data_IF_963818991887
#
_entry.id   IF_963818991887
#
_cell.length_a   1.000
_cell.length_b   1.000
_cell.length_c   1.000
_cell.angle_alpha   90.00
_cell.angle_beta   90.00
_cell.angle_gamma   90.00
#
_symmetry.space_group_name_H-M   'P 1'
#
loop_
_entity.id
_entity.type
_entity.pdbx_description
1 polymer ?
#
# COMPACT_ATOMS: atom_id res chain seq x y z
N UNK A 1 -28.26 8.33 15.22
CA UNK A 1 -26.84 8.48 15.20
C UNK A 1 -26.28 9.96 14.62
N UNK A 2 -25.66 10.88 15.12
CA UNK A 2 -24.99 11.63 14.59
C UNK A 2 -23.23 11.42 13.49
N UNK A 3 -23.41 11.74 12.15
CA UNK A 3 -22.23 11.77 11.10
C UNK A 3 -21.35 12.04 12.38
N UNK A 4 -20.11 11.06 12.46
CA UNK A 4 -18.96 11.47 12.79
C UNK A 4 -18.14 11.24 11.55
N UNK A 5 -17.85 13.01 11.37
CA UNK A 5 -17.09 12.99 9.95
C UNK A 5 -15.55 13.12 10.62
N UNK A 6 -15.00 12.05 10.15
CA UNK A 6 -13.57 11.46 10.56
C UNK A 6 -12.56 12.04 8.99
N UNK A 7 -11.62 12.53 9.35
CA UNK A 7 -10.74 12.88 8.30
C UNK A 7 -11.25 12.39 6.76
N UNK A 8 -11.03 13.12 5.87
CA UNK A 8 -11.50 12.65 4.66
C UNK A 8 -10.27 12.05 3.80
N UNK A 9 -9.18 12.29 4.63
CA UNK A 9 -8.07 12.15 3.50
C UNK A 9 -6.86 11.27 4.03
N UNK A 10 -7.27 9.71 4.44
CA UNK A 10 -6.68 8.84 4.20
C UNK A 10 -5.92 8.11 3.54
N UNK A 11 -4.84 7.15 3.57
CA UNK A 11 -4.14 6.09 3.02
C UNK A 11 -4.72 5.12 3.46
N UNK A 12 -5.04 4.87 4.85
CA UNK A 12 -5.28 3.54 5.40
C UNK A 12 -6.49 3.17 5.18
N UNK A 13 -6.15 1.89 3.98
CA UNK A 13 -7.64 1.25 3.75
C UNK A 13 -7.90 0.23 5.31
N UNK A 14 -7.21 -0.36 5.72
CA UNK A 14 -7.07 -1.04 7.16
C UNK A 14 -8.30 -0.62 8.14
N UNK A 15 -8.58 0.88 7.82
CA UNK A 15 -9.03 1.71 8.79
C UNK A 15 -11.18 1.36 8.20
N UNK A 16 -11.24 0.90 7.27
CA UNK A 16 -12.58 1.06 6.53
C UNK A 16 -13.68 0.20 7.47
N UNK A 17 -13.21 -0.83 7.98
CA UNK A 17 -13.98 -1.80 8.80
C UNK A 17 -14.85 -1.08 10.50
N UNK A 18 -13.69 -0.16 10.54
CA UNK A 18 -14.00 0.62 11.84
C UNK A 18 -15.27 1.97 11.14
N UNK A 19 -15.16 2.61 9.79
CA UNK A 19 -16.11 3.27 9.39
C UNK A 19 -17.62 2.63 9.43
N UNK A 20 -17.36 1.59 8.98
CA UNK A 20 -18.30 0.62 8.69
C UNK A 20 -19.37 0.50 10.06
N UNK A 21 -18.67 0.22 11.13
CA UNK A 21 -19.48 -0.15 12.14
C UNK A 21 -19.80 0.63 13.09
N UNK A 22 -18.85 1.94 12.40
CA UNK A 22 -19.27 3.32 13.70
C UNK A 22 -20.21 4.28 13.14
N UNK A 23 -20.68 3.57 11.83
CA UNK A 23 -21.40 4.67 10.81
C UNK A 23 -20.80 6.16 10.61
N UNK A 24 -19.44 6.05 10.71
CA UNK A 24 -18.94 7.34 10.84
C UNK A 24 -18.47 7.40 9.34
N UNK A 25 -18.54 8.38 8.93
CA UNK A 25 -17.95 9.37 7.58
C UNK A 25 -16.42 8.72 7.45
N UNK A 26 -15.74 8.47 6.27
CA UNK A 26 -14.59 7.81 6.10
C UNK A 26 -13.85 8.07 4.33
N UNK A 27 -13.44 9.26 4.05
CA UNK A 27 -12.51 9.46 2.85
C UNK A 27 -11.67 8.37 2.67
N UNK A 28 -11.45 7.50 1.48
CA UNK A 28 -10.26 6.70 1.63
C UNK A 28 -9.98 7.49 0.32
N UNK A 29 -8.50 8.55 0.66
CA UNK A 29 -8.01 9.26 -0.42
C UNK A 29 -6.77 8.83 -0.42
N UNK A 30 -6.67 8.49 -1.50
CA UNK A 30 -4.99 7.42 -1.85
C UNK A 30 -4.05 9.18 -1.95
N UNK A 31 -3.79 9.62 -0.68
CA UNK A 31 -3.03 11.16 -0.93
C UNK A 31 -1.86 10.95 -2.12
N UNK A 32 -0.74 9.61 -1.51
CA UNK A 32 0.23 9.46 -1.90
C UNK A 32 0.64 9.19 -3.52
N UNK A 33 -0.33 8.35 -4.18
CA UNK A 33 -0.81 8.55 -5.80
C UNK A 33 -0.83 10.20 -6.77
N UNK A 34 -1.18 10.56 -5.92
CA UNK A 34 -1.79 12.00 -5.95
C UNK A 34 -1.39 13.53 -6.12
N UNK A 35 -0.38 13.09 -4.79
CA UNK A 35 0.35 14.05 -4.09
C UNK A 35 2.28 13.93 -4.78
N UNK A 36 2.59 12.82 -4.79
CA UNK A 36 3.90 12.67 -4.96
C UNK A 36 4.22 12.58 -6.64
N UNK A 37 5.22 12.65 -6.68
CA UNK A 37 6.04 12.55 -8.50
C UNK A 37 5.59 11.03 -8.50
N UNK A 38 5.85 10.54 -9.94
CA UNK A 38 4.52 10.89 -10.83
C UNK A 38 3.77 10.79 -10.21
N UNK A 39 2.81 11.83 -10.96
CA UNK A 39 1.54 12.20 -10.75
C UNK A 39 0.89 11.21 -11.77
N UNK A 40 0.53 9.99 -11.24
CA UNK A 40 -0.47 8.68 -12.35
C UNK A 40 -1.54 8.81 -11.88
N UNK A 41 -2.46 8.90 -12.72
CA UNK A 41 -3.67 8.77 -11.89
C UNK A 41 -4.49 7.60 -12.65
N UNK A 42 -3.81 6.72 -12.91
CA UNK A 42 -4.05 4.95 -13.40
C UNK A 42 -5.01 4.67 -11.72
N UNK A 43 -5.32 3.76 -12.27
CA UNK A 43 -5.86 2.27 -11.46
C UNK A 43 -4.71 1.33 -11.04
N UNK A 44 -3.82 1.65 -10.02
CA UNK A 44 -2.96 0.29 -9.58
C UNK A 44 -3.56 -0.98 -9.21
N UNK A 45 -2.54 -2.11 -9.67
CA UNK A 45 -3.39 -3.30 -9.12
C UNK A 45 -3.56 -3.57 -7.66
N UNK A 46 -2.31 -2.41 -6.72
CA UNK A 46 -2.43 -2.63 -5.56
C UNK A 46 -3.75 -2.13 -4.88
N UNK A 47 -3.34 -1.07 -4.34
CA UNK A 47 -3.79 0.46 -3.52
C UNK A 47 -5.23 0.41 -4.07
N UNK A 48 -5.60 0.66 -5.36
CA UNK A 48 -6.91 1.31 -5.84
C UNK A 48 -7.50 -0.08 -6.02
N UNK A 49 -7.06 -1.55 -7.05
CA UNK A 49 -7.86 -2.17 -7.16
C UNK A 49 -8.02 -3.17 -5.72
N UNK A 50 -7.55 -2.92 -4.42
CA UNK A 50 -7.98 -3.36 -3.02
C UNK A 50 -8.74 -2.66 -2.72
N UNK A 51 -8.97 -0.92 -2.65
CA UNK A 51 -9.76 -0.05 -2.24
C UNK A 51 -11.25 -0.60 -2.65
N UNK A 52 -11.27 -0.67 -4.36
CA UNK A 52 -12.71 -1.45 -4.75
C UNK A 52 -13.32 -2.55 -4.09
N UNK A 53 -12.13 -3.21 -3.82
CA UNK A 53 -12.67 -4.96 -3.87
C UNK A 53 -13.15 -4.52 -1.91
N UNK A 54 -12.39 -4.12 -1.42
CA UNK A 54 -12.97 -3.67 -0.03
C UNK A 54 -14.48 -3.01 0.16
N UNK A 55 -14.57 -2.25 -0.66
CA UNK A 55 -15.57 -1.18 -1.03
C UNK A 55 -16.97 -2.11 -1.20
N UNK A 56 -16.81 -3.22 -2.45
CA UNK A 56 -17.24 -4.20 -2.64
C UNK A 56 -18.10 -4.85 -1.25
N UNK A 57 -17.25 -5.58 -0.90
CA UNK A 57 -17.40 -6.69 0.46
C UNK A 57 -18.16 -5.39 1.32
N UNK A 58 -18.14 -4.33 1.76
CA UNK A 58 -18.57 -3.71 2.84
C UNK A 58 -20.03 -3.19 2.28
N UNK A 59 -20.31 -2.91 0.43
CA UNK A 59 -22.10 -2.69 -0.01
C UNK A 59 -22.55 -3.98 -0.23
N UNK A 60 -21.94 -5.03 0.31
CA UNK A 60 -22.63 -6.59 0.41
C UNK A 60 -22.26 -6.57 -1.38
N UNK A 61 -21.60 -6.49 -2.37
CA UNK A 61 -21.66 -6.76 -3.75
C UNK A 61 -20.47 -8.07 -3.42
N UNK A 62 -20.65 -9.15 -3.96
CA UNK A 62 -19.93 -10.00 -4.24
C UNK A 62 -18.91 -10.19 -5.25
N UNK A 63 -17.65 -10.41 -4.76
CA UNK A 63 -16.36 -10.29 -5.85
C UNK A 63 -15.53 -11.43 -5.25
N UNK A 64 -15.08 -12.28 -6.48
CA UNK A 64 -14.08 -13.04 -6.28
C UNK A 64 -12.90 -12.43 -5.91
N UNK A 65 -12.31 -12.79 -4.50
CA UNK A 65 -11.30 -12.25 -3.92
C UNK A 65 -9.89 -12.80 -5.02
N UNK A 66 -8.48 -11.61 -5.30
CA UNK A 66 -7.43 -12.65 -5.75
C UNK A 66 -6.73 -13.49 -5.11
N UNK A 67 -6.10 -14.74 -5.43
CA UNK A 67 -5.18 -15.34 -4.38
C UNK A 67 -4.95 -15.12 -3.55
N UNK A 68 -4.16 -15.64 -2.67
CA UNK A 68 -3.97 -14.88 -1.30
C UNK A 68 -2.47 -14.07 -1.50
N UNK A 69 -1.43 -15.15 -2.07
CA UNK A 69 -0.29 -14.32 -2.35
C UNK A 69 -0.63 -12.57 -3.18
N UNK A 70 -1.65 -12.85 -4.47
CA UNK A 70 -1.79 -11.43 -4.68
C UNK A 70 -3.14 -10.48 -4.16
N UNK A 71 -3.04 -11.06 -2.80
CA UNK A 71 -3.29 -9.92 -1.66
C UNK A 71 -2.56 -9.26 -1.29
N UNK A 72 -1.30 -8.99 -1.76
CA UNK A 72 0.04 -8.03 -1.55
C UNK A 72 0.42 -7.93 -2.82
N UNK A 73 0.90 -6.64 -2.96
CA UNK A 73 1.56 -5.63 -4.22
C UNK A 73 2.45 -4.94 -3.58
N UNK A 74 4.19 -5.22 -4.04
CA UNK A 74 4.85 -4.43 -4.45
C UNK A 74 4.43 -3.17 -5.41
N UNK A 75 4.38 -1.81 -4.89
CA UNK A 75 4.36 -0.67 -5.62
C UNK A 75 5.51 -0.43 -5.68
N UNK A 76 5.71 0.81 -6.74
CA UNK A 76 6.59 1.54 -7.56
C UNK A 76 7.50 1.27 -8.21
N UNK A 77 7.44 -0.09 -8.63
CA UNK A 77 8.32 -0.91 -9.67
C UNK A 77 7.91 -0.87 -10.90
N UNK A 78 5.97 -0.25 -11.55
CA UNK A 78 5.67 -0.07 -12.83
C UNK A 78 6.13 0.83 -13.61
N UNK A 79 6.71 0.66 -15.08
CA UNK A 79 7.19 1.39 -15.78
C UNK A 79 7.03 2.79 -15.55
N UNK A 80 6.07 3.09 -15.57
CA UNK A 80 5.30 4.59 -15.41
C UNK A 80 5.48 5.44 -14.28
N UNK A 81 6.02 4.39 -13.18
CA UNK A 81 5.93 4.86 -11.34
C UNK A 81 7.56 5.40 -10.93
N UNK A 82 8.02 6.52 -12.20
CA UNK A 82 9.36 6.54 -12.04
C UNK A 82 9.47 8.39 -12.08
N UNK A 83 10.37 9.04 -11.58
CA UNK A 83 10.65 10.55 -11.68
C UNK A 83 11.94 10.84 -11.22
N UNK A 84 12.40 11.87 -11.97
CA UNK A 84 13.82 11.79 -11.37
C UNK A 84 14.99 10.67 -11.34
N UNK A 85 14.93 9.11 -12.13
CA UNK A 85 15.45 8.46 -11.25
C UNK A 85 15.11 7.94 -9.85
N UNK A 86 13.97 8.50 -9.43
CA UNK A 86 13.43 7.87 -8.58
C UNK A 86 12.22 7.16 -8.36
N UNK A 87 11.81 6.24 -7.45
CA UNK A 87 10.80 5.51 -6.97
C UNK A 87 10.23 5.10 -6.24
N UNK A 88 8.82 5.33 -6.10
CA UNK A 88 7.75 5.56 -4.58
C UNK A 88 7.50 3.91 -4.29
N UNK A 89 8.26 3.76 -3.84
CA UNK A 89 8.36 2.18 -3.15
C UNK A 89 7.94 1.72 -1.84
N UNK A 90 6.52 1.38 -1.84
CA UNK A 90 5.54 0.44 -0.76
C UNK A 90 5.17 -0.73 -1.21
N UNK A 91 4.45 -0.92 -0.33
CA UNK A 91 3.62 -2.41 -0.24
C UNK A 91 1.83 -2.13 -0.08
N UNK A 92 1.28 -2.34 -1.03
CA UNK A 92 0.01 -2.30 -0.99
C UNK A 92 -0.60 -3.68 -0.34
N UNK A 93 -1.91 -3.95 0.74
CA UNK A 93 -2.40 -5.27 1.21
C UNK A 93 -4.21 -4.90 1.17
N UNK A 94 -4.59 -6.26 0.53
CA UNK A 94 -6.50 -6.41 0.35
C UNK A 94 -6.80 -6.20 2.28
N UNK A 95 -6.14 -6.43 3.22
CA UNK A 95 -5.79 -6.12 4.67
C UNK A 95 -4.85 -6.29 5.44
N UNK A 96 -4.51 -4.83 5.24
CA UNK A 96 -3.02 -4.31 5.96
C UNK A 96 -3.25 -4.68 7.19
N UNK A 97 -4.56 -4.72 7.45
CA UNK A 97 -4.97 -4.84 9.38
C UNK A 97 -4.27 -6.62 9.89
N UNK A 98 -3.69 -7.25 8.81
CA UNK A 98 -3.30 -8.68 8.94
C UNK A 98 -2.30 -8.69 9.13
N UNK A 99 -1.21 -7.67 8.73
CA UNK A 99 0.13 -7.48 8.54
C UNK A 99 0.48 -6.89 10.09
N UNK A 100 1.70 -7.62 10.35
CA UNK A 100 2.44 -6.85 11.72
C UNK A 100 3.60 -6.15 11.29
N UNK A 101 4.43 -6.10 10.62
CA UNK A 101 5.51 -5.31 9.58
C UNK A 101 5.80 -5.76 8.55
N UNK A 102 6.66 -4.82 7.44
CA UNK A 102 6.75 -5.49 6.40
C UNK A 102 8.41 -4.97 6.26
N UNK A 103 9.25 -6.16 6.12
CA UNK A 103 10.58 -5.79 6.03
C UNK A 103 10.84 -5.19 4.17
N UNK A 104 11.92 -4.68 3.68
CA UNK A 104 12.41 -3.96 2.74
C UNK A 104 13.72 -4.31 2.22
N UNK A 105 13.96 -5.01 1.77
CA UNK A 105 15.43 -5.55 1.18
C UNK A 105 15.71 -5.10 -0.06
N UNK A 106 17.03 -4.52 -0.37
CA UNK A 106 17.62 -4.19 -1.89
C UNK A 106 18.68 -5.14 -1.86
N UNK A 107 18.98 -5.65 -3.09
CA UNK A 107 19.75 -6.67 -3.32
C UNK A 107 20.53 -8.11 -2.21
N UNK A 108 19.00 -8.11 -1.29
CA UNK A 108 18.97 -8.87 -0.25
C UNK A 108 19.35 -8.11 0.87
N UNK A 109 19.94 -6.84 0.89
CA UNK A 109 20.58 -6.45 2.29
C UNK A 109 19.07 -5.43 2.60
N UNK A 110 18.95 -5.42 3.85
CA UNK A 110 17.71 -4.73 4.69
C UNK A 110 18.10 -2.84 4.58
N UNK A 111 16.85 -2.84 4.47
CA UNK A 111 16.66 -1.03 3.93
C UNK A 111 15.99 -0.70 5.11
N UNK A 112 14.83 -1.37 5.49
CA UNK A 112 14.13 -0.46 6.23
C UNK A 112 13.00 -1.21 6.69
N UNK A 113 12.04 -1.28 8.50
CA UNK A 113 11.00 -2.15 8.32
C UNK A 113 10.08 -0.58 8.26
N UNK A 114 8.51 -1.38 7.92
CA UNK A 114 7.45 -0.33 8.00
C UNK A 114 6.08 -0.96 8.49
N UNK A 115 6.05 -0.40 9.90
CA UNK A 115 4.87 -1.39 10.46
C UNK A 115 3.57 -0.26 10.19
N UNK A 116 3.23 0.17 9.23
CA UNK A 116 1.98 0.86 9.23
C UNK A 116 1.56 1.08 7.62
N UNK A 117 0.27 0.95 7.38
CA UNK A 117 0.06 1.34 5.94
C UNK A 117 0.40 2.59 5.53
N UNK A 118 1.23 2.60 4.00
CA UNK A 118 0.78 1.86 3.07
C UNK A 118 2.40 1.08 3.08
N UNK A 119 3.27 0.87 4.19
CA UNK A 119 4.19 0.42 4.43
C UNK A 119 5.36 0.84 3.43
N UNK A 120 5.97 2.14 3.01
CA UNK A 120 6.66 2.43 2.72
C UNK A 120 7.98 2.35 2.76
N UNK A 121 8.93 2.55 1.97
CA UNK A 121 10.22 2.55 2.33
C UNK A 121 10.93 4.26 2.38
N UNK A 122 10.00 4.91 2.20
CA UNK A 122 10.74 6.55 2.60
C UNK A 122 9.66 7.00 3.12
N UNK A 123 8.86 6.47 3.92
CA UNK A 123 8.21 7.29 4.83
C UNK A 123 8.46 8.71 5.40
N UNK A 124 7.75 9.71 5.48
CA UNK A 124 7.77 10.83 6.01
C UNK A 124 6.86 11.15 6.80
N UNK A 125 5.55 11.55 6.48
CA UNK A 125 4.07 11.77 6.63
C UNK A 125 3.05 10.92 6.25
N UNK A 126 1.69 10.89 6.81
CA UNK A 126 0.54 10.28 6.45
C UNK A 126 -0.03 10.24 5.41
N UNK A 127 0.53 11.52 4.52
CA UNK A 127 0.32 12.40 3.21
C UNK A 127 2.13 12.23 2.14
N UNK A 128 2.64 11.79 2.47
CA UNK A 128 4.01 11.67 2.11
C UNK A 128 5.03 10.68 2.20
N UNK A 129 5.80 10.38 1.17
CA UNK A 129 7.28 9.58 1.63
C UNK A 129 8.47 10.36 0.31
N UNK A 130 9.72 9.60 0.84
CA UNK A 130 10.44 10.52 -0.03
C UNK A 130 10.81 9.29 -1.07
N UNK A 131 10.91 9.55 -2.33
CA UNK A 131 11.11 8.95 -3.35
C UNK A 131 12.98 7.94 -3.32
N UNK A 132 12.93 6.87 -3.67
CA UNK A 132 13.99 5.84 -3.70
C UNK A 132 15.19 6.35 -5.00
N UNK A 133 15.60 6.45 -5.06
CA UNK A 133 16.85 6.86 -5.46
C UNK A 133 17.50 5.15 -6.31
N UNK A 134 16.72 4.58 -7.53
CA UNK A 134 17.34 3.56 -8.90
C UNK A 134 18.97 3.66 -8.78
N UNK A 135 19.59 2.93 -9.00
CA UNK A 135 20.59 3.13 -9.57
C UNK A 135 21.15 1.52 -10.39
N UNK A 136 22.14 1.72 -11.24
CA UNK A 136 22.48 0.31 -12.14
C UNK A 136 22.85 -0.95 -11.74
N UNK A 137 23.37 -0.52 -10.22
CA UNK A 137 23.67 -1.59 -9.47
C UNK A 137 22.22 -2.06 -9.08
N UNK A 138 21.01 -1.88 -8.83
CA UNK A 138 20.08 -2.05 -8.21
C UNK A 138 19.42 -3.29 -9.31
N UNK A 139 19.29 -4.87 -8.55
CA UNK A 139 18.53 -5.58 -9.29
C UNK A 139 17.50 -6.14 -8.46
N UNK A 140 17.66 -6.21 -7.66
CA UNK A 140 16.45 -6.96 -6.89
C UNK A 140 15.66 -6.16 -6.15
N UNK A 141 14.68 -5.41 -5.59
CA UNK A 141 13.79 -5.22 -4.38
C UNK A 141 13.08 -6.19 -3.75
N UNK A 142 12.64 -6.52 -2.70
CA UNK A 142 12.39 -7.43 -1.99
C UNK A 142 11.06 -6.64 -0.80
N UNK A 143 9.91 -7.24 -0.75
CA UNK A 143 9.25 -7.10 0.43
C UNK A 143 8.85 -7.85 0.99
N UNK A 144 9.61 -8.19 2.36
CA UNK A 144 9.37 -9.51 2.97
C UNK A 144 7.68 -8.58 3.75
N UNK A 145 6.35 -9.35 3.67
CA UNK A 145 5.41 -9.38 4.73
C UNK A 145 4.95 -10.29 5.81
N UNK A 146 5.64 -10.07 7.37
CA UNK A 146 5.39 -10.66 8.42
C UNK A 146 4.02 -10.21 8.89
N UNK A 147 2.96 -11.56 8.69
CA UNK A 147 2.06 -11.56 9.48
C UNK A 147 1.50 -11.98 10.68
N UNK A 148 1.00 -11.30 11.12
CA UNK A 148 0.36 -11.26 12.44
C UNK A 148 0.00 -12.82 12.97
N UNK A 149 0.00 -14.14 12.34
CA UNK A 149 -0.30 -15.26 12.31
C UNK A 149 1.41 -15.80 12.76
N UNK A 150 2.11 -14.84 12.12
CA UNK A 150 3.81 -15.99 11.72
C UNK A 150 3.51 -16.02 10.64
N UNK A 151 3.14 -16.46 9.99
CA UNK A 151 2.78 -16.42 8.43
C UNK A 151 3.91 -15.14 7.80
N UNK A 152 5.08 -15.86 6.99
CA UNK A 152 5.84 -14.58 5.78
C UNK A 152 5.17 -14.75 4.37
N UNK A 153 4.60 -13.67 3.81
CA UNK A 153 4.72 -13.78 1.96
C UNK A 153 6.06 -12.54 1.71
N UNK A 154 6.78 -13.10 0.42
CA UNK A 154 7.29 -12.13 -0.28
C UNK A 154 6.83 -11.72 -1.52
N UNK A 155 7.52 -10.30 -1.54
CA UNK A 155 7.44 -9.97 -2.88
C UNK A 155 8.43 -9.17 -3.64
N UNK A 156 8.53 -10.07 -4.77
CA UNK A 156 9.91 -9.64 -5.63
C UNK A 156 9.77 -8.20 -6.69
N UNK A 157 10.40 -7.66 -7.06
CA UNK A 157 10.40 -6.78 -8.34
C UNK A 157 12.34 -6.80 -8.80
N UNK A 158 11.89 -7.36 -9.96
CA UNK A 158 13.34 -7.31 -10.74
C UNK A 158 13.69 -5.95 -11.75
N UNK A 159 14.82 -5.53 -11.45
CA UNK A 159 15.07 -4.16 -12.37
C UNK A 159 16.23 -4.26 -13.55
#
# INVERSE_FOLDING_TARGET
GKPVVCNEDSQAIGQLGVALNTRSSWGYYNNMTKQEPPADWSITPGEDRFFALRMCAMLGIEKELPPFEDQYYLQGFEPEMTCDGQRWIRLASLYPESIDYVESLRNGEHVCFAYVEPFSVGFQSSWRQRGTKITEEDREWKAVVHLSDGRKIEKTAEL
#
